data_IF_369952362925
#
_entry.id   IF_369952362925
#
_cell.length_a   1.000
_cell.length_b   1.000
_cell.length_c   1.000
_cell.angle_alpha   90.00
_cell.angle_beta   90.00
_cell.angle_gamma   90.00
#
_symmetry.space_group_name_H-M   'P 1'
#
loop_
_entity.id
_entity.type
_entity.pdbx_description
1 polymer ?
#
# COMPACT_ATOMS: atom_id res chain seq x y z
N UNK A 1 -4.15 -32.53 -11.45
CA UNK A 1 -4.49 -31.64 -12.10
C UNK A 1 -3.80 -30.14 -11.43
N UNK A 2 -2.74 -29.26 -12.41
CA UNK A 2 -2.51 -28.04 -11.87
C UNK A 2 -4.17 -26.77 -12.05
N UNK A 3 -4.14 -26.18 -10.73
CA UNK A 3 -4.91 -25.12 -11.12
C UNK A 3 -4.49 -24.02 -11.72
N UNK A 4 -4.78 -23.37 -12.52
CA UNK A 4 -4.67 -22.13 -12.80
C UNK A 4 -5.65 -20.73 -12.95
N UNK A 5 -5.19 -19.69 -12.36
CA UNK A 5 -6.22 -18.82 -12.30
C UNK A 5 -6.39 -17.86 -13.46
N UNK A 6 -7.39 -17.33 -14.39
CA UNK A 6 -7.65 -16.79 -15.87
C UNK A 6 -7.52 -15.22 -15.22
N UNK A 7 -6.40 -14.41 -15.72
CA UNK A 7 -6.78 -12.83 -15.90
C UNK A 7 -6.59 -12.32 -17.21
N UNK A 8 -6.32 -10.93 -16.89
CA UNK A 8 -6.58 -10.17 -18.23
C UNK A 8 -4.78 -9.81 -18.46
N UNK A 9 -4.06 -10.42 -18.29
CA UNK A 9 -2.29 -10.50 -18.03
C UNK A 9 -1.76 -9.52 -19.39
N UNK A 10 -2.69 -8.56 -20.13
CA UNK A 10 -2.12 -7.49 -20.93
C UNK A 10 -1.20 -8.38 -22.42
N UNK A 11 0.31 -7.72 -22.21
CA UNK A 11 1.05 -9.21 -23.37
C UNK A 11 1.67 -10.62 -22.86
N UNK A 12 1.46 -10.75 -21.39
CA UNK A 12 2.02 -11.67 -21.07
C UNK A 12 1.08 -13.01 -20.81
N UNK A 13 1.52 -14.01 -21.36
CA UNK A 13 0.56 -15.51 -21.34
C UNK A 13 0.13 -15.77 -19.99
N UNK A 14 0.85 -15.60 -19.53
CA UNK A 14 0.51 -16.57 -18.02
C UNK A 14 1.81 -16.18 -16.71
N UNK A 15 1.90 -16.37 -15.76
CA UNK A 15 2.22 -15.73 -14.18
C UNK A 15 2.33 -17.00 -13.50
N UNK A 16 3.63 -17.25 -13.21
CA UNK A 16 4.21 -18.49 -12.62
C UNK A 16 4.36 -18.29 -11.23
N UNK A 17 4.18 -18.68 -10.14
CA UNK A 17 4.03 -18.35 -8.69
C UNK A 17 5.13 -19.15 -8.36
N UNK A 18 5.89 -18.77 -7.26
CA UNK A 18 6.94 -19.42 -6.75
C UNK A 18 6.46 -21.37 -6.40
N UNK A 19 5.59 -21.08 -5.84
CA UNK A 19 5.08 -22.43 -5.36
C UNK A 19 4.73 -23.97 -7.21
N UNK A 20 4.70 -23.12 -8.31
CA UNK A 20 4.56 -23.92 -9.05
C UNK A 20 6.54 -23.90 -9.43
N UNK A 21 7.15 -23.39 -9.34
CA UNK A 21 8.31 -23.16 -9.86
C UNK A 21 8.90 -24.02 -8.92
N UNK A 22 8.52 -24.37 -7.72
CA UNK A 22 9.08 -25.51 -7.01
C UNK A 22 8.82 -26.76 -7.22
N UNK A 23 7.51 -26.91 -7.32
CA UNK A 23 7.34 -28.34 -7.80
C UNK A 23 7.32 -28.74 -9.34
N UNK A 24 7.48 -28.34 -10.39
CA UNK A 24 8.06 -28.38 -11.67
C UNK A 24 9.64 -27.89 -11.93
N UNK A 25 10.23 -27.21 -11.10
CA UNK A 25 12.19 -27.25 -10.70
C UNK A 25 12.12 -26.76 -12.38
N UNK A 26 12.33 -25.68 -12.99
CA UNK A 26 12.48 -25.67 -14.24
C UNK A 26 14.02 -24.63 -14.60
N UNK A 27 14.90 -25.04 -15.14
CA UNK A 27 16.33 -24.73 -15.52
C UNK A 27 15.26 -22.86 -15.93
N UNK A 28 15.82 -21.97 -15.11
CA UNK A 28 15.19 -20.53 -15.67
C UNK A 28 16.77 -19.90 -15.86
N UNK A 29 16.66 -18.97 -17.18
CA UNK A 29 18.07 -18.06 -17.65
C UNK A 29 17.05 -16.81 -17.75
N UNK A 30 17.23 -16.34 -16.88
CA UNK A 30 16.57 -14.92 -16.29
C UNK A 30 17.41 -14.13 -17.51
N UNK A 31 18.47 -13.61 -17.89
CA UNK A 31 18.61 -12.93 -18.81
C UNK A 31 18.10 -12.99 -20.15
N UNK A 32 18.22 -14.76 -20.62
CA UNK A 32 17.18 -14.57 -22.29
C UNK A 32 15.97 -14.43 -21.82
N UNK A 33 15.41 -14.98 -20.47
CA UNK A 33 13.78 -15.06 -20.23
C UNK A 33 13.23 -16.82 -20.72
N UNK A 34 14.06 -17.63 -21.13
CA UNK A 34 14.35 -18.87 -21.40
C UNK A 34 13.77 -19.42 -20.36
N UNK A 35 12.98 -21.20 -20.33
CA UNK A 35 12.63 -21.97 -19.62
C UNK A 35 13.00 -22.94 -20.12
N UNK A 36 13.57 -23.96 -19.54
CA UNK A 36 13.61 -25.18 -19.93
C UNK A 36 13.33 -26.12 -19.02
N UNK A 37 12.87 -27.36 -19.19
CA UNK A 37 12.83 -28.41 -18.64
C UNK A 37 13.29 -29.76 -18.27
N UNK A 38 14.05 -30.15 -17.31
CA UNK A 38 15.23 -31.37 -17.35
C UNK A 38 14.57 -32.76 -17.60
N UNK A 39 13.09 -32.83 -17.98
CA UNK A 39 12.90 -34.16 -17.84
C UNK A 39 11.40 -34.10 -18.85
N UNK A 40 11.16 -35.41 -19.52
CA UNK A 40 9.63 -35.59 -19.67
C UNK A 40 8.17 -35.24 -19.39
N UNK A 41 8.33 -34.48 -18.53
CA UNK A 41 6.88 -34.03 -17.54
C UNK A 41 6.21 -33.45 -18.88
N UNK A 42 5.13 -33.84 -18.78
CA UNK A 42 3.63 -33.41 -19.36
C UNK A 42 3.35 -32.48 -19.04
N UNK A 43 3.62 -30.96 -19.32
CA UNK A 43 3.45 -29.94 -18.56
C UNK A 43 1.97 -29.29 -19.05
N UNK A 44 0.74 -29.13 -19.13
CA UNK A 44 -0.37 -28.10 -19.64
C UNK A 44 -0.04 -27.06 -19.38
N UNK A 45 0.52 -26.36 -19.86
CA UNK A 45 0.74 -24.80 -19.98
C UNK A 45 -0.55 -24.33 -20.58
N UNK A 46 -1.96 -24.24 -20.04
CA UNK A 46 -3.22 -23.39 -20.52
C UNK A 46 -2.99 -22.09 -21.46
N UNK A 47 -2.34 -22.62 -22.85
CA UNK A 47 -2.73 -21.21 -24.00
C UNK A 47 -3.97 -20.90 -24.11
N UNK A 48 -4.11 -19.28 -23.51
CA UNK A 48 -5.52 -18.80 -23.57
C UNK A 48 -5.52 -17.80 -25.07
N UNK A 49 -6.54 -18.55 -25.69
CA UNK A 49 -7.18 -17.69 -26.78
C UNK A 49 -7.46 -16.74 -26.02
N UNK A 50 -7.24 -15.25 -25.96
CA UNK A 50 -7.47 -13.91 -25.50
C UNK A 50 -9.27 -14.02 -25.69
N UNK A 51 -9.69 -14.61 -24.68
CA UNK A 51 -11.19 -13.99 -24.64
C UNK A 51 -11.57 -12.41 -24.04
N UNK A 52 -10.27 -12.26 -22.94
CA UNK A 52 -10.54 -10.59 -23.11
C UNK A 52 -10.37 -9.71 -24.25
N UNK A 53 -10.13 -10.33 -25.54
CA UNK A 53 -9.75 -9.10 -26.83
C UNK A 53 -10.73 -8.48 -27.36
N UNK A 54 -11.78 -9.53 -27.56
CA UNK A 54 -12.87 -9.08 -28.56
C UNK A 54 -14.70 -9.38 -27.96
N UNK A 55 -14.59 -9.01 -26.27
CA UNK A 55 -15.70 -9.40 -26.14
C UNK A 55 -16.10 -7.89 -25.14
N UNK A 56 -17.15 -6.96 -25.52
CA UNK A 56 -17.48 -5.91 -24.36
C UNK A 56 -17.43 -6.23 -23.05
N UNK A 57 -16.87 -5.05 -22.26
CA UNK A 57 -16.55 -5.52 -20.75
C UNK A 57 -18.08 -5.90 -20.01
N UNK A 58 -19.34 -5.91 -20.19
CA UNK A 58 -20.10 -6.13 -19.89
C UNK A 58 -20.60 -7.68 -20.35
N UNK A 59 -20.39 -8.34 -21.26
CA UNK A 59 -20.55 -9.73 -21.65
C UNK A 59 -19.45 -10.71 -20.93
N UNK A 60 -18.16 -10.04 -20.61
CA UNK A 60 -17.23 -10.71 -20.09
C UNK A 60 -17.74 -10.74 -18.14
N UNK A 61 -18.14 -9.45 -17.59
CA UNK A 61 -18.90 -9.84 -16.56
C UNK A 61 -19.89 -10.06 -16.55
N UNK A 62 -20.97 -10.93 -17.62
CA UNK A 62 -21.85 -11.60 -17.01
C UNK A 62 -21.58 -13.04 -16.74
N UNK A 63 -20.96 -13.53 -18.33
CA UNK A 63 -20.38 -15.25 -18.02
C UNK A 63 -19.66 -15.48 -16.80
N UNK A 64 -18.35 -14.53 -16.70
CA UNK A 64 -17.78 -14.66 -15.23
C UNK A 64 -18.69 -14.41 -14.16
N UNK A 65 -19.44 -15.52 -13.28
CA UNK A 65 -19.91 -15.23 -11.94
C UNK A 65 -19.15 -14.87 -11.20
N UNK A 66 -18.99 -13.45 -10.93
CA UNK A 66 -17.98 -12.83 -9.97
C UNK A 66 -18.50 -13.03 -9.02
N UNK A 67 -18.45 -14.53 -8.17
CA UNK A 67 -18.29 -14.69 -7.01
C UNK A 67 -17.37 -14.16 -6.47
N UNK A 68 -17.83 -12.49 -6.03
CA UNK A 68 -16.53 -12.12 -5.09
C UNK A 68 -16.15 -12.47 -4.15
N UNK A 69 -15.32 -13.40 -4.27
CA UNK A 69 -14.05 -14.36 -3.49
C UNK A 69 -13.13 -12.74 -3.51
N UNK A 70 -12.87 -12.29 -2.47
CA UNK A 70 -11.51 -11.44 -1.93
C UNK A 70 -10.63 -12.01 -2.59
N UNK A 71 -9.71 -11.54 -3.20
CA UNK A 71 -8.73 -12.20 -3.96
C UNK A 71 -7.39 -12.82 -2.95
N UNK A 72 -6.78 -13.65 -3.24
CA UNK A 72 -5.92 -14.09 -2.83
C UNK A 72 -5.26 -13.23 -1.17
N UNK A 73 -4.69 -12.32 -2.27
CA UNK A 73 -4.06 -11.05 -1.82
C UNK A 73 -4.63 -10.41 -0.56
N UNK A 74 -5.96 -10.18 -1.15
CA UNK A 74 -7.15 -9.46 0.03
C UNK A 74 -7.28 -10.13 0.95
N UNK A 75 -7.60 -11.32 1.26
CA UNK A 75 -8.12 -12.22 2.43
C UNK A 75 -6.31 -12.41 2.78
N UNK A 76 -5.22 -12.56 2.39
CA UNK A 76 -3.85 -12.84 3.01
C UNK A 76 -3.76 -11.13 4.03
N UNK A 77 -4.29 -10.21 3.47
CA UNK A 77 -4.25 -8.78 3.80
C UNK A 77 -5.06 -8.65 4.89
N UNK A 78 -5.84 -9.53 4.75
CA UNK A 78 -7.32 -9.63 5.84
C UNK A 78 -6.71 -10.43 6.64
N UNK A 79 -6.23 -11.39 6.24
CA UNK A 79 -5.63 -12.10 7.42
C UNK A 79 -4.57 -12.04 8.08
N UNK A 80 -3.98 -10.57 7.58
CA UNK A 80 -3.06 -9.89 8.92
C UNK A 80 -3.98 -9.65 9.80
N UNK A 81 -4.74 -10.53 10.52
CA UNK A 81 -5.44 -9.62 11.41
C UNK A 81 -4.13 -9.50 12.18
N UNK A 82 -4.19 -8.37 12.94
CA UNK A 82 -3.72 -7.74 13.79
C UNK A 82 -2.90 -8.26 14.86
N UNK A 83 -1.35 -9.07 14.36
CA UNK A 83 -0.53 -9.03 15.28
C UNK A 83 0.09 -8.31 16.01
N UNK A 84 -0.34 -8.12 17.06
CA UNK A 84 -0.06 -7.22 17.96
C UNK A 84 1.60 -7.73 18.26
N UNK A 85 2.67 -6.64 17.57
CA UNK A 85 4.40 -7.02 17.70
C UNK A 85 4.24 -6.04 18.88
N UNK A 86 4.99 -7.07 20.12
CA UNK A 86 5.40 -6.06 21.21
C UNK A 86 5.92 -5.20 20.71
N UNK A 87 6.36 -3.79 21.82
CA UNK A 87 7.85 -2.92 21.30
C UNK A 87 8.98 -3.74 21.28
N UNK A 88 9.17 -4.89 21.84
CA UNK A 88 10.24 -5.55 22.51
C UNK A 88 11.29 -6.09 21.37
N UNK A 89 9.61 -6.94 20.28
CA UNK A 89 10.16 -7.29 19.36
C UNK A 89 10.19 -6.41 18.13
N UNK A 90 9.93 -5.53 17.80
CA UNK A 90 9.88 -4.40 16.86
C UNK A 90 10.30 -3.76 16.86
N UNK A 91 11.17 -3.26 17.99
CA UNK A 91 12.46 -2.26 18.08
C UNK A 91 14.13 -3.29 18.69
N UNK A 92 15.17 -2.47 18.18
CA UNK A 92 16.40 -3.57 18.61
C UNK A 92 16.65 -2.98 20.14
N UNK A 93 17.14 -4.01 21.01
CA UNK A 93 17.28 -3.63 21.99
C UNK A 93 18.29 -2.25 22.85
N UNK A 94 19.02 -2.34 21.60
CA UNK A 94 19.75 -0.77 21.92
C UNK A 94 18.88 0.55 22.31
N UNK A 95 17.64 0.37 21.49
CA UNK A 95 16.64 1.36 21.42
C UNK A 95 15.82 0.95 22.17
N UNK A 96 15.60 0.50 23.24
CA UNK A 96 14.74 0.10 24.21
C UNK A 96 14.87 1.48 25.55
N UNK A 97 15.98 1.83 25.61
CA UNK A 97 16.41 3.24 26.39
C UNK A 97 15.29 4.23 26.11
N UNK A 98 14.73 4.60 24.43
CA UNK A 98 14.43 5.20 23.97
C UNK A 98 12.68 4.50 24.33
N UNK A 99 12.30 3.79 24.28
CA UNK A 99 10.91 3.29 23.99
C UNK A 99 10.14 4.44 23.79
N UNK A 100 9.97 5.95 25.34
CA UNK A 100 8.87 6.67 25.46
C UNK A 100 8.83 7.72 24.06
N UNK A 101 10.15 7.64 23.34
CA UNK A 101 10.04 8.60 21.96
C UNK A 101 9.38 7.76 21.26
N UNK A 102 9.05 6.26 21.37
CA UNK A 102 8.35 6.23 20.00
C UNK A 102 6.64 5.42 20.90
N UNK A 103 6.57 6.60 21.81
CA UNK A 103 5.29 6.49 22.28
C UNK A 103 4.49 7.88 21.67
N UNK A 104 3.52 7.85 20.85
CA UNK A 104 2.61 8.91 20.72
C UNK A 104 2.17 10.09 20.86
N UNK A 105 2.38 10.10 22.10
CA UNK A 105 1.97 10.99 23.36
C UNK A 105 3.02 11.76 23.30
N UNK A 106 4.13 11.37 23.07
CA UNK A 106 5.62 12.34 23.16
C UNK A 106 5.74 13.61 21.92
N UNK A 107 4.67 12.96 20.85
CA UNK A 107 4.88 12.89 19.50
C UNK A 107 3.64 14.49 19.15
N UNK A 108 2.96 14.41 20.72
CA UNK A 108 1.28 15.61 20.86
C UNK A 108 1.30 16.48 20.64
N UNK A 109 3.25 17.21 21.24
CA UNK A 109 3.47 18.29 21.80
C UNK A 109 4.79 18.63 20.96
N UNK A 110 4.70 20.55 20.98
CA UNK A 110 5.95 20.70 20.37
C UNK A 110 7.54 20.35 21.25
N UNK A 111 8.09 20.43 20.37
CA UNK A 111 9.63 20.35 21.35
C UNK A 111 10.13 21.48 21.68
N UNK A 112 10.58 21.41 23.05
CA UNK A 112 11.22 22.55 24.23
C UNK A 112 12.04 23.84 23.06
N UNK A 113 11.52 25.16 22.98
CA UNK A 113 12.45 25.59 22.19
C UNK A 113 13.20 26.43 22.58
N UNK A 114 14.49 26.00 21.58
CA UNK A 114 15.72 25.84 21.63
C UNK A 114 16.33 27.56 21.26
N UNK A 115 17.61 27.93 21.54
CA UNK A 115 18.64 28.97 20.52
C UNK A 115 18.40 29.04 19.46
N UNK A 116 18.81 27.67 18.78
CA UNK A 116 18.54 27.50 17.30
C UNK A 116 17.19 27.86 16.57
N UNK A 117 16.60 28.13 17.58
CA UNK A 117 14.84 28.20 17.11
C UNK A 117 15.27 28.92 15.68
N UNK A 118 14.92 29.35 14.15
CA UNK A 118 14.65 30.18 13.29
C UNK A 118 13.85 31.05 13.44
N UNK A 119 14.29 32.09 13.45
CA UNK A 119 13.12 33.43 13.49
C UNK A 119 12.79 33.67 11.79
N UNK A 120 11.75 34.22 11.46
CA UNK A 120 11.62 34.29 10.17
C UNK A 120 12.04 35.57 9.65
N UNK A 121 12.55 36.01 9.35
CA UNK A 121 13.43 38.04 9.23
C UNK A 121 12.54 37.96 7.68
N UNK A 122 11.53 38.77 8.73
CA UNK A 122 10.65 39.52 6.97
C UNK A 122 11.53 40.92 6.43
N UNK A 123 11.16 41.53 5.38
CA UNK A 123 11.73 42.49 4.85
C UNK A 123 11.48 43.95 5.52
N UNK A 124 11.78 44.70 5.50
CA UNK A 124 11.50 46.17 6.16
C UNK A 124 9.98 46.95 5.48
N UNK A 125 10.53 46.51 4.28
CA UNK A 125 9.35 47.19 3.49
C UNK A 125 7.89 46.22 3.67
N UNK A 126 8.04 45.34 3.96
CA UNK A 126 6.91 44.08 4.34
C UNK A 126 5.41 44.40 4.70
N UNK A 127 4.58 44.61 4.02
CA UNK A 127 2.95 44.45 4.28
C UNK A 127 2.25 43.16 4.32
N UNK A 128 2.25 43.37 5.45
CA UNK A 128 1.23 42.49 5.66
C UNK A 128 -0.55 42.02 4.95
N UNK A 129 -0.76 41.10 4.22
CA UNK A 129 -2.03 40.89 3.06
C UNK A 129 -2.80 40.00 3.76
N UNK A 130 -3.83 41.07 4.32
CA UNK A 130 -5.39 40.25 4.46
C UNK A 130 -5.79 39.41 3.04
N UNK A 131 -6.47 38.10 2.63
CA UNK A 131 -6.31 37.73 1.82
C UNK A 131 -7.86 36.85 2.43
N UNK A 132 -8.63 36.52 1.83
CA UNK A 132 -10.25 36.49 1.84
C UNK A 132 -9.91 34.42 1.82
N UNK A 133 -10.46 34.06 3.06
CA UNK A 133 -10.61 32.20 2.91
C UNK A 133 -11.63 31.56 2.06
N UNK A 134 -11.22 30.72 0.87
CA UNK A 134 -12.41 30.50 0.25
C UNK A 134 -13.09 29.38 1.05
N UNK A 135 -14.99 30.04 0.14
CA UNK A 135 -16.00 29.38 1.43
C UNK A 135 -15.48 27.96 1.16
N UNK A 136 -15.75 27.46 2.53
CA UNK A 136 -15.81 25.82 2.69
C UNK A 136 -17.22 25.50 2.84
N UNK A 137 -17.54 23.89 1.87
CA UNK A 137 -18.71 22.93 2.13
C UNK A 137 -18.65 22.73 4.25
N UNK A 138 -20.20 22.27 3.83
CA UNK A 138 -19.93 22.17 5.26
C UNK A 138 -19.51 21.00 6.21
N UNK A 139 -19.45 19.79 4.94
CA UNK A 139 -18.24 18.81 5.55
C UNK A 139 -17.02 19.40 5.61
N UNK A 140 -16.57 20.02 4.53
CA UNK A 140 -15.16 20.30 5.14
C UNK A 140 -15.26 21.56 5.86
N UNK A 141 -15.88 22.07 6.37
CA UNK A 141 -15.82 22.95 7.29
C UNK A 141 -16.10 22.17 8.87
N UNK A 142 -17.04 21.06 9.19
CA UNK A 142 -16.75 20.26 10.24
C UNK A 142 -15.63 19.65 10.32
N UNK A 143 -14.74 19.34 9.39
CA UNK A 143 -13.20 18.81 9.29
C UNK A 143 -12.37 19.78 9.93
N UNK A 144 -12.55 20.66 9.59
CA UNK A 144 -11.83 21.70 9.65
C UNK A 144 -11.32 22.29 10.84
N UNK A 145 -13.00 22.46 11.66
CA UNK A 145 -13.42 22.74 13.58
C UNK A 145 -12.92 21.37 14.28
N UNK A 146 -12.67 20.24 13.79
CA UNK A 146 -12.85 18.87 14.08
C UNK A 146 -10.58 18.95 14.32
N UNK A 147 -10.50 19.49 13.16
CA UNK A 147 -8.84 19.33 13.29
C UNK A 147 -8.50 20.24 14.33
N UNK A 148 -8.99 21.95 14.25
CA UNK A 148 -8.57 23.02 14.80
C UNK A 148 -8.68 22.51 16.51
N UNK A 149 -9.78 22.08 16.41
CA UNK A 149 -10.31 21.85 18.04
C UNK A 149 -9.28 20.80 18.97
N UNK A 150 -8.50 19.83 17.77
CA UNK A 150 -7.30 18.71 18.59
C UNK A 150 -6.01 19.60 18.88
N UNK A 151 -5.65 20.19 17.27
CA UNK A 151 -4.26 21.02 17.53
C UNK A 151 -3.97 22.11 18.58
N UNK A 152 -5.13 22.66 18.70
CA UNK A 152 -5.53 23.98 19.74
C UNK A 152 -5.22 22.67 21.20
N UNK A 153 -5.72 21.90 21.26
CA UNK A 153 -5.87 21.08 22.89
C UNK A 153 -4.18 20.60 22.73
N UNK A 154 -3.72 20.14 21.93
CA UNK A 154 -2.31 19.72 21.66
C UNK A 154 -1.34 20.86 21.40
N UNK A 155 -1.74 22.30 21.73
CA UNK A 155 -0.81 23.30 21.76
C UNK A 155 -0.27 23.76 20.26
N UNK A 156 -0.40 22.97 19.18
CA UNK A 156 0.30 23.15 18.32
C UNK A 156 -0.25 24.35 17.32
N UNK A 157 -1.36 24.95 17.57
CA UNK A 157 -2.06 26.46 16.61
C UNK A 157 -2.48 26.75 18.51
#
# INVERSE_FOLDING_TARGET
MDTFLLSGLGKEDVILGLPWLQKYNPDVNWKSGEITFRSNQYIKIPRNDNIFNDNTPEEVIQRIDIRAKMLVSQTMAHQVEQQEWTFEILVPEYLHKFKAQFEDRKAEHFPISRHYDHTINLKPDFVAKDCKLYSLTVPEQQELDNFLSENLQKGYI
#
